data_IF_036303523400
#
_entry.id   IF_036303523400
#
_cell.length_a   1.000
_cell.length_b   1.000
_cell.length_c   1.000
_cell.angle_alpha   90.00
_cell.angle_beta   90.00
_cell.angle_gamma   90.00
#
_symmetry.space_group_name_H-M   'P 1'
#
loop_
_entity.id
_entity.type
_entity.pdbx_description
1 polymer ?
#
# COMPACT_ATOMS: atom_id res chain seq x y z
N UNK A 1 83.96 -2.90 -10.40
CA UNK A 1 82.34 -3.10 -10.53
C UNK A 1 81.53 -2.06 -11.24
N UNK A 2 81.11 -1.15 -10.51
CA UNK A 2 80.72 -0.10 -11.42
C UNK A 2 80.44 0.86 -12.41
N UNK A 3 81.87 1.06 -12.80
CA UNK A 3 82.67 1.36 -14.66
C UNK A 3 81.92 -0.06 -15.37
N UNK A 4 82.25 -0.82 -14.92
CA UNK A 4 81.85 -2.50 -15.99
C UNK A 4 80.50 -1.99 -16.11
N UNK A 5 79.57 -1.65 -15.07
CA UNK A 5 77.95 -1.59 -15.42
C UNK A 5 77.93 -0.87 -16.22
N UNK A 6 78.43 0.35 -16.05
CA UNK A 6 77.93 1.40 -16.88
C UNK A 6 78.88 1.65 -18.08
N UNK A 7 79.57 1.02 -18.52
CA UNK A 7 79.91 0.69 -20.04
C UNK A 7 79.30 -0.26 -20.85
N UNK A 8 78.71 -1.93 -19.94
CA UNK A 8 77.36 -2.22 -20.50
C UNK A 8 76.13 -1.46 -20.57
N UNK A 9 75.92 -0.97 -19.48
CA UNK A 9 74.93 0.19 -19.43
C UNK A 9 75.31 1.17 -21.33
N UNK A 10 76.20 1.74 -21.79
CA UNK A 10 76.44 2.37 -22.85
C UNK A 10 76.66 1.85 -24.01
N UNK A 11 77.42 0.61 -23.54
CA UNK A 11 77.52 -0.49 -25.03
C UNK A 11 76.10 -1.17 -25.69
N UNK A 12 75.22 -1.12 -24.91
CA UNK A 12 73.80 -1.93 -25.25
C UNK A 12 72.71 -1.04 -24.88
N UNK A 13 73.10 0.51 -25.14
CA UNK A 13 72.03 1.49 -24.98
C UNK A 13 70.28 1.01 -25.15
N UNK A 14 70.32 0.33 -26.37
CA UNK A 14 68.90 0.18 -26.68
C UNK A 14 68.29 -1.01 -25.96
N UNK A 15 68.64 -1.46 -25.63
CA UNK A 15 68.85 -2.78 -24.36
C UNK A 15 67.81 -2.23 -22.95
N UNK A 16 69.24 -1.68 -22.58
CA UNK A 16 69.09 -1.21 -21.07
C UNK A 16 67.91 0.31 -21.54
N UNK A 17 67.44 0.73 -22.11
CA UNK A 17 66.14 1.83 -22.31
C UNK A 17 65.14 0.85 -22.68
N UNK A 18 64.81 -0.31 -23.12
CA UNK A 18 63.57 -0.76 -23.36
C UNK A 18 63.38 -1.55 -21.92
N UNK A 19 64.54 -2.29 -21.21
CA UNK A 19 64.29 -3.25 -20.24
C UNK A 19 63.68 -1.71 -18.93
N UNK A 20 64.60 -0.59 -18.97
CA UNK A 20 63.53 0.59 -18.37
C UNK A 20 62.53 1.42 -18.54
N UNK A 21 62.29 1.32 -19.82
CA UNK A 21 61.14 1.70 -20.73
C UNK A 21 59.60 0.76 -19.59
N UNK A 22 59.92 -0.64 -20.39
CA UNK A 22 59.57 -1.68 -19.61
C UNK A 22 58.81 -2.06 -18.15
N UNK A 23 60.67 -1.80 -17.07
CA UNK A 23 59.94 -1.73 -16.05
C UNK A 23 59.36 -0.33 -15.46
N UNK A 24 59.45 0.55 -15.97
CA UNK A 24 58.57 1.59 -15.56
C UNK A 24 57.58 1.89 -15.95
N UNK A 25 56.63 1.30 -17.23
CA UNK A 25 55.43 0.87 -17.68
C UNK A 25 54.89 -0.15 -17.00
N UNK A 26 55.44 -0.81 -16.44
CA UNK A 26 54.94 -1.68 -15.18
C UNK A 26 54.46 -1.52 -14.05
N UNK A 27 55.47 -0.69 -13.39
CA UNK A 27 55.39 -0.30 -11.73
C UNK A 27 54.20 0.93 -12.17
N UNK A 28 54.39 1.69 -13.42
CA UNK A 28 53.75 2.92 -13.13
C UNK A 28 52.04 2.26 -13.35
N UNK A 29 52.08 1.28 -14.20
CA UNK A 29 50.71 0.42 -14.15
C UNK A 29 50.29 0.21 -13.08
N UNK A 30 50.81 -0.42 -12.03
CA UNK A 30 50.95 -1.24 -10.83
C UNK A 30 50.49 -0.21 -9.94
N UNK A 31 51.20 0.47 -9.53
CA UNK A 31 50.45 1.63 -8.96
C UNK A 31 49.72 2.50 -8.99
N UNK A 32 49.16 2.66 -10.45
CA UNK A 32 48.10 3.63 -11.26
C UNK A 32 46.69 2.60 -10.57
N UNK A 33 46.73 1.55 -10.90
CA UNK A 33 45.99 0.09 -10.92
C UNK A 33 45.31 -0.26 -9.28
N UNK A 34 47.05 0.14 -8.54
CA UNK A 34 46.59 0.01 -6.80
C UNK A 34 45.84 1.03 -6.45
N UNK A 35 45.95 2.31 -7.06
CA UNK A 35 45.55 3.32 -6.64
C UNK A 35 44.06 3.69 -7.10
N UNK A 36 43.73 2.88 -8.13
CA UNK A 36 42.55 3.01 -8.36
C UNK A 36 41.28 2.25 -8.03
N UNK A 37 42.14 0.76 -7.54
CA UNK A 37 40.93 0.10 -6.60
C UNK A 37 40.82 0.49 -5.35
N UNK A 38 41.72 1.03 -5.01
CA UNK A 38 41.67 1.50 -3.35
C UNK A 38 41.25 2.60 -3.02
N UNK A 39 41.21 3.89 -4.10
CA UNK A 39 40.59 5.00 -4.12
C UNK A 39 38.33 3.95 -4.29
N UNK A 40 38.18 3.15 -5.19
CA UNK A 40 36.63 2.89 -5.36
C UNK A 40 36.62 1.83 -4.65
N UNK A 41 37.16 1.13 -3.76
CA UNK A 41 37.00 0.99 -2.80
C UNK A 41 36.58 1.59 -1.11
N UNK A 42 36.86 2.62 -1.08
CA UNK A 42 36.94 3.93 -0.08
C UNK A 42 35.80 4.71 -0.29
N UNK A 43 35.49 4.81 -2.00
CA UNK A 43 34.39 5.52 -1.99
C UNK A 43 33.08 4.51 -1.79
N UNK A 44 33.06 3.47 -2.05
CA UNK A 44 32.18 1.91 -1.83
C UNK A 44 31.93 2.02 -0.47
N UNK A 45 32.86 1.97 0.30
CA UNK A 45 32.73 1.69 1.95
C UNK A 45 32.41 3.01 2.25
N UNK A 46 32.66 4.28 2.02
CA UNK A 46 32.44 5.56 2.62
C UNK A 46 31.01 5.72 2.12
N UNK A 47 30.39 5.43 0.86
CA UNK A 47 28.74 5.36 0.51
C UNK A 47 28.45 4.88 1.44
N UNK A 48 28.53 3.38 1.51
CA UNK A 48 28.04 2.44 2.49
C UNK A 48 28.26 2.86 4.14
N UNK A 49 29.09 3.27 4.06
CA UNK A 49 28.90 4.18 5.93
C UNK A 49 27.78 5.36 6.13
N UNK A 50 27.98 5.99 5.38
CA UNK A 50 27.16 7.19 4.69
C UNK A 50 25.84 6.84 5.42
N UNK A 51 25.29 6.11 4.03
CA UNK A 51 24.33 5.28 3.93
C UNK A 51 23.90 4.44 5.12
N UNK A 52 24.42 4.07 5.74
CA UNK A 52 23.98 3.05 7.14
C UNK A 52 24.16 3.72 8.42
N UNK A 53 24.85 5.01 8.43
CA UNK A 53 24.61 6.13 9.30
C UNK A 53 23.39 6.08 10.18
N UNK A 54 22.90 5.03 10.84
CA UNK A 54 21.49 5.42 11.52
C UNK A 54 21.13 6.67 12.39
N UNK A 55 20.09 6.75 12.30
CA UNK A 55 19.49 7.99 12.85
C UNK A 55 19.33 8.23 13.74
N UNK A 56 20.03 7.25 15.12
CA UNK A 56 20.38 6.95 16.35
C UNK A 56 21.66 6.55 16.74
N UNK A 57 22.56 6.83 17.85
CA UNK A 57 23.21 6.53 17.90
C UNK A 57 23.29 5.11 19.07
N UNK A 58 22.25 5.40 20.31
CA UNK A 58 21.66 4.15 20.69
C UNK A 58 20.21 4.10 21.16
N UNK A 59 19.78 2.77 20.94
CA UNK A 59 18.43 2.68 21.45
C UNK A 59 18.44 1.93 22.38
N UNK A 60 17.38 2.19 23.38
CA UNK A 60 17.40 1.68 24.99
C UNK A 60 15.99 0.31 24.65
N UNK A 61 16.00 -0.24 24.81
CA UNK A 61 14.49 -1.25 25.25
C UNK A 61 14.14 -1.48 26.24
N UNK A 62 13.04 -1.73 26.71
CA UNK A 62 12.50 -2.35 28.19
C UNK A 62 12.96 -3.20 28.65
N UNK A 63 13.35 -3.39 29.98
CA UNK A 63 13.62 -4.61 30.64
C UNK A 63 12.90 -5.81 29.94
N UNK A 64 13.36 -7.40 30.45
CA UNK A 64 12.83 -8.15 29.33
C UNK A 64 12.28 -7.93 28.00
N UNK A 65 12.86 -7.29 27.21
CA UNK A 65 12.80 -7.19 25.93
C UNK A 65 13.31 -8.19 24.77
N UNK A 66 14.55 -8.59 25.30
CA UNK A 66 15.37 -9.44 24.37
C UNK A 66 15.09 -10.76 24.08
N UNK A 67 15.02 -11.43 23.09
CA UNK A 67 14.82 -12.56 22.60
C UNK A 67 15.61 -13.65 23.11
N UNK A 68 14.80 -15.13 23.19
CA UNK A 68 15.98 -15.95 22.98
C UNK A 68 16.84 -16.17 21.90
N UNK A 69 16.79 -16.20 21.22
CA UNK A 69 17.69 -15.85 19.94
C UNK A 69 18.78 -14.88 20.01
N UNK A 70 18.22 -13.46 20.28
CA UNK A 70 19.35 -12.29 20.65
C UNK A 70 20.01 -12.55 22.02
N UNK A 71 19.40 -13.40 23.00
CA UNK A 71 20.13 -14.17 23.75
C UNK A 71 21.69 -15.02 23.10
N UNK A 72 21.40 -16.03 23.00
CA UNK A 72 22.08 -17.03 22.33
C UNK A 72 22.92 -16.57 21.06
N UNK A 73 22.68 -15.86 20.01
CA UNK A 73 23.40 -15.64 19.36
C UNK A 73 24.05 -13.90 19.33
N UNK A 74 23.43 -12.75 20.17
CA UNK A 74 24.39 -11.91 20.39
C UNK A 74 23.70 -10.53 19.39
N UNK A 75 22.71 -11.36 18.39
CA UNK A 75 22.44 -10.52 17.09
C UNK A 75 20.94 -10.17 17.44
N UNK A 76 20.90 -8.90 17.00
CA UNK A 76 19.16 -7.78 16.83
C UNK A 76 18.67 -7.93 15.49
N UNK A 77 17.29 -8.03 15.64
CA UNK A 77 16.72 -8.09 14.13
C UNK A 77 16.80 -6.94 13.73
N UNK A 78 17.13 -6.31 12.07
CA UNK A 78 17.01 -5.09 11.22
C UNK A 78 15.46 -5.14 11.96
N UNK A 79 14.84 -3.66 12.18
CA UNK A 79 13.81 -3.01 12.31
C UNK A 79 12.88 -3.75 13.84
N UNK A 80 13.42 -4.05 14.32
CA UNK A 80 13.06 -4.82 15.97
C UNK A 80 12.39 -3.64 16.53
N UNK A 81 12.54 -2.28 16.17
CA UNK A 81 11.76 -1.86 16.91
C UNK A 81 9.74 -1.48 16.79
N UNK A 82 9.79 -2.33 15.50
CA UNK A 82 8.13 -2.29 14.94
C UNK A 82 7.70 -3.43 15.39
N UNK A 83 8.78 -4.07 16.12
CA UNK A 83 7.86 -5.20 16.92
C UNK A 83 7.68 -5.59 18.71
N UNK A 84 8.27 -3.90 19.11
CA UNK A 84 8.38 -3.88 20.62
C UNK A 84 7.05 -3.18 20.50
N UNK A 85 6.39 -4.04 21.77
CA UNK A 85 5.28 -2.84 22.09
C UNK A 85 5.52 -3.16 23.71
N UNK A 86 5.22 -1.47 24.52
CA UNK A 86 5.33 -1.42 25.87
C UNK A 86 6.91 -0.73 25.69
N UNK A 87 7.08 -0.12 26.64
CA UNK A 87 7.55 1.44 26.87
C UNK A 87 8.55 1.48 28.09
N UNK A 88 9.34 2.27 28.12
CA UNK A 88 10.03 2.91 29.31
C UNK A 88 9.45 3.92 30.03
N UNK A 89 9.42 4.43 31.51
CA UNK A 89 8.69 4.95 32.02
C UNK A 89 9.20 5.90 31.53
N UNK A 90 8.29 7.58 32.35
CA UNK A 90 9.43 8.81 31.77
C UNK A 90 10.48 8.36 32.90
N UNK A 91 10.25 7.85 34.06
CA UNK A 91 11.51 7.87 34.88
C UNK A 91 12.88 7.52 34.09
N UNK A 92 12.38 6.78 33.64
CA UNK A 92 13.67 5.78 33.11
C UNK A 92 13.91 6.79 32.03
N UNK A 93 13.31 7.72 31.38
CA UNK A 93 13.72 8.39 30.34
C UNK A 93 14.67 9.78 31.00
N UNK A 94 14.44 10.29 32.16
CA UNK A 94 14.74 11.04 32.83
C UNK A 94 16.32 10.20 33.21
N UNK A 95 16.15 9.19 33.73
CA UNK A 95 17.75 8.63 34.10
C UNK A 95 18.50 8.57 32.91
N UNK A 96 18.25 7.99 31.66
CA UNK A 96 18.75 8.19 30.95
C UNK A 96 19.08 9.10 29.91
N UNK A 97 18.38 10.12 30.54
CA UNK A 97 19.19 11.74 29.50
C UNK A 97 19.76 12.03 30.71
N UNK A 98 19.73 11.12 31.91
CA UNK A 98 20.84 11.95 33.07
C UNK A 98 22.15 11.52 32.78
N UNK A 99 22.53 10.49 32.16
CA UNK A 99 24.05 9.38 31.77
C UNK A 99 24.48 10.50 30.74
N UNK A 100 25.93 10.33 31.80
CA UNK A 100 27.14 11.79 30.85
C UNK A 100 27.36 10.93 29.82
N UNK A 101 27.75 11.97 28.92
CA UNK A 101 27.51 11.50 27.46
C UNK A 101 26.75 11.31 26.56
N UNK A 102 25.05 11.03 27.14
CA UNK A 102 24.16 11.49 26.44
C UNK A 102 23.91 12.89 26.21
N UNK A 103 23.57 13.59 25.31
CA UNK A 103 23.29 14.89 24.89
C UNK A 103 21.62 14.95 24.35
N UNK A 104 21.15 13.90 24.00
CA UNK A 104 19.52 14.50 23.61
C UNK A 104 19.26 12.56 24.13
N UNK A 105 17.94 12.40 24.80
CA UNK A 105 17.16 11.47 24.75
C UNK A 105 16.48 12.21 24.03
N UNK A 106 15.21 11.10 23.35
CA UNK A 106 14.05 11.41 22.61
C UNK A 106 13.04 9.73 22.67
N UNK A 107 11.87 9.92 23.27
CA UNK A 107 11.02 8.64 24.00
C UNK A 107 10.31 8.42 22.80
N UNK A 108 10.21 7.38 21.79
CA UNK A 108 9.22 6.54 20.99
C UNK A 108 8.54 5.49 21.64
N UNK A 109 7.12 5.79 20.88
CA UNK A 109 6.60 4.88 21.56
C UNK A 109 5.76 3.80 20.12
N UNK A 110 5.88 2.55 19.85
CA UNK A 110 5.10 1.99 18.94
C UNK A 110 4.03 1.61 19.70
N UNK A 111 3.10 2.38 19.18
CA UNK A 111 1.18 1.67 18.85
C UNK A 111 0.78 0.32 18.44
N UNK A 112 1.04 0.21 17.67
CA UNK A 112 0.84 -1.24 16.78
C UNK A 112 0.33 -0.69 15.06
N UNK A 113 0.04 -1.76 14.34
CA UNK A 113 0.44 -1.64 13.07
C UNK A 113 -1.43 -1.21 12.72
N UNK A 114 -2.02 -0.44 12.01
CA UNK A 114 -3.35 0.02 11.54
C UNK A 114 -3.05 -0.37 10.04
N UNK A 115 -4.62 -1.07 9.49
CA UNK A 115 -4.18 -1.18 8.07
C UNK A 115 -5.23 -0.17 7.43
N UNK A 116 -4.55 -0.03 6.30
CA UNK A 116 -4.67 1.59 5.16
C UNK A 116 -5.14 0.56 3.62
N UNK A 117 -6.16 1.32 3.69
CA UNK A 117 -6.92 0.70 2.38
C UNK A 117 -5.85 1.67 1.07
N UNK A 118 -5.03 1.41 0.36
CA UNK A 118 -4.44 2.19 -0.87
C UNK A 118 -5.41 1.54 -1.84
N UNK A 119 -5.48 2.76 -2.83
CA UNK A 119 -6.34 2.70 -4.64
C UNK A 119 -5.60 2.48 -4.91
N UNK A 120 -5.50 1.45 -6.09
CA UNK A 120 -4.34 1.26 -7.27
C UNK A 120 -5.50 1.35 -8.00
N UNK A 121 -5.40 2.38 -9.09
CA UNK A 121 -6.22 2.97 -10.29
C UNK A 121 -5.85 2.07 -11.22
N UNK A 122 -6.86 1.33 -12.12
CA UNK A 122 -6.91 1.35 -13.74
C UNK A 122 -7.55 1.97 -14.15
N UNK A 123 -7.32 2.73 -15.41
CA UNK A 123 -7.90 2.29 -16.54
C UNK A 123 -8.67 1.87 -17.82
N UNK A 124 -9.79 1.72 -17.94
CA UNK A 124 -10.36 0.82 -18.65
C UNK A 124 -11.11 1.56 -19.67
N UNK A 125 -11.08 3.12 -20.15
CA UNK A 125 -11.42 3.62 -21.10
C UNK A 125 -11.34 2.86 -22.73
N UNK A 126 -9.98 1.94 -22.87
CA UNK A 126 -9.60 1.86 -24.07
C UNK A 126 -10.00 0.60 -24.81
N UNK A 127 -10.37 -0.18 -23.44
CA UNK A 127 -10.92 -1.79 -23.79
C UNK A 127 -11.86 -1.34 -23.43
N UNK A 128 -13.37 0.02 -23.34
CA UNK A 128 -14.17 -0.42 -23.63
C UNK A 128 -14.48 -0.56 -25.67
N UNK A 129 -15.58 -0.82 -26.03
CA UNK A 129 -15.84 -0.70 -27.38
C UNK A 129 -17.14 0.17 -27.14
N UNK A 130 -16.82 1.15 -27.63
CA UNK A 130 -18.33 1.95 -27.51
C UNK A 130 -19.76 1.79 -28.45
N UNK A 131 -19.19 0.78 -29.55
CA UNK A 131 -20.21 0.28 -30.82
C UNK A 131 -20.93 -1.27 -30.02
N UNK A 132 -20.72 -1.54 -29.05
CA UNK A 132 -21.63 -2.48 -28.26
C UNK A 132 -22.70 -1.51 -27.32
N UNK A 133 -24.04 -2.46 -27.45
CA UNK A 133 -24.91 -2.09 -26.73
C UNK A 133 -24.16 -2.79 -25.34
N UNK A 134 -24.14 -3.21 -24.86
CA UNK A 134 -23.63 -4.03 -23.85
C UNK A 134 -22.44 -5.62 -23.88
N UNK A 135 -21.66 -5.38 -22.82
CA UNK A 135 -20.10 -5.87 -22.35
C UNK A 135 -19.66 -5.53 -21.36
N UNK A 136 -18.69 -6.73 -20.72
CA UNK A 136 -18.26 -6.82 -19.41
C UNK A 136 -16.80 -6.89 -19.82
N UNK A 137 -15.77 -6.02 -19.03
CA UNK A 137 -14.46 -6.01 -19.06
C UNK A 137 -14.05 -6.70 -17.86
N UNK A 138 -13.72 -7.88 -18.02
CA UNK A 138 -12.90 -8.94 -17.07
C UNK A 138 -11.55 -7.91 -16.40
N UNK A 139 -11.57 -8.05 -15.16
CA UNK A 139 -9.76 -7.48 -15.17
C UNK A 139 -9.44 -8.56 -14.05
N UNK A 140 -8.29 -9.51 -14.37
CA UNK A 140 -7.41 -10.50 -14.24
C UNK A 140 -6.13 -9.52 -13.26
N UNK A 141 -6.15 -9.26 -11.75
CA UNK A 141 -5.05 -8.86 -10.84
C UNK A 141 -4.22 -9.56 -10.34
N UNK A 142 -2.93 -9.54 -10.43
CA UNK A 142 -2.03 -10.02 -9.83
C UNK A 142 -0.96 -9.37 -9.12
N UNK A 143 -1.11 -9.42 -8.09
CA UNK A 143 0.06 -8.76 -6.82
C UNK A 143 1.34 -9.09 -6.96
N UNK A 144 1.93 -8.44 -7.02
CA UNK A 144 3.55 -8.53 -7.07
C UNK A 144 4.58 -7.75 -6.02
N UNK A 145 5.18 -8.50 -4.67
CA UNK A 145 5.75 -7.40 -3.74
C UNK A 145 7.21 -8.20 -3.38
N UNK A 146 8.07 -7.64 -3.16
CA UNK A 146 9.58 -7.79 -2.99
C UNK A 146 10.19 -8.14 -4.06
N UNK A 147 10.05 -7.08 -5.12
CA UNK A 147 10.41 -6.99 -6.30
C UNK A 147 10.15 -7.97 -7.37
N UNK A 148 8.94 -8.60 -7.19
CA UNK A 148 9.06 -9.94 -7.80
C UNK A 148 8.56 -11.65 -7.65
N UNK A 149 9.26 -11.64 -6.01
CA UNK A 149 9.63 -12.86 -5.53
C UNK A 149 8.32 -13.31 -5.01
N UNK A 150 7.26 -12.01 -4.50
CA UNK A 150 6.19 -12.94 -3.69
C UNK A 150 4.64 -12.22 -5.18
N UNK A 151 4.52 -13.22 -5.03
CA UNK A 151 3.07 -13.25 -6.11
C UNK A 151 2.29 -13.96 -5.62
N UNK A 152 0.53 -13.50 -6.26
CA UNK A 152 -0.32 -13.79 -6.07
C UNK A 152 -1.50 -13.46 -6.79
N UNK A 153 -2.15 -14.27 -7.62
CA UNK A 153 -3.36 -14.14 -8.66
C UNK A 153 -4.27 -14.42 -7.54
N UNK A 154 -4.98 -12.66 -8.27
CA UNK A 154 -6.14 -12.39 -7.26
C UNK A 154 -7.67 -12.89 -7.76
N UNK A 155 -8.42 -12.65 -7.34
CA UNK A 155 -10.03 -13.14 -8.07
C UNK A 155 -10.29 -11.71 -8.93
N UNK A 156 -10.56 -12.08 -9.88
CA UNK A 156 -11.04 -10.85 -10.89
C UNK A 156 -12.16 -10.12 -10.22
N UNK A 157 -12.12 -8.96 -10.89
CA UNK A 157 -13.36 -8.00 -11.41
C UNK A 157 -13.81 -7.65 -12.42
N UNK A 158 -15.38 -7.30 -12.41
CA UNK A 158 -15.45 -6.95 -13.55
C UNK A 158 -16.28 -5.57 -14.02
N UNK A 159 -16.38 -4.90 -14.97
CA UNK A 159 -16.96 -4.16 -15.20
C UNK A 159 -17.81 -4.12 -16.57
N UNK A 160 -19.35 -3.67 -16.06
CA UNK A 160 -20.37 -4.14 -17.08
C UNK A 160 -20.26 -2.76 -17.50
N UNK A 161 -20.20 -2.83 -18.76
CA UNK A 161 -20.80 -1.38 -19.40
C UNK A 161 -21.79 -1.97 -20.56
N UNK A 162 -22.82 -0.90 -20.45
CA UNK A 162 -24.32 -1.17 -20.81
C UNK A 162 -24.62 0.54 -21.59
N UNK A 163 -25.00 0.80 -23.19
CA UNK A 163 -25.88 1.61 -23.15
C UNK A 163 -27.16 1.85 -22.57
N UNK A 164 -27.62 1.05 -22.21
CA UNK A 164 -28.93 1.56 -21.62
C UNK A 164 -28.90 1.57 -20.54
N UNK A 165 -29.94 2.68 -20.36
CA UNK A 165 -29.97 3.55 -18.96
C UNK A 165 -29.71 2.89 -17.53
N UNK A 166 -29.15 3.30 -16.71
CA UNK A 166 -29.39 2.57 -15.42
C UNK A 166 -29.93 3.65 -14.24
N UNK A 167 -30.45 2.94 -13.49
CA UNK A 167 -30.96 3.46 -12.17
C UNK A 167 -30.80 3.20 -10.93
N UNK A 168 -30.55 4.37 -10.23
CA UNK A 168 -29.55 4.22 -9.23
C UNK A 168 -30.19 4.33 -7.78
N UNK A 169 -29.73 3.76 -6.42
CA UNK A 169 -30.28 4.05 -5.15
C UNK A 169 -30.00 5.69 -5.22
N UNK A 170 -31.13 5.93 -4.09
CA UNK A 170 -30.91 8.02 -3.92
C UNK A 170 -30.73 7.91 -2.97
N UNK A 171 -31.36 7.26 -1.93
CA UNK A 171 -32.07 7.40 -0.21
C UNK A 171 -31.53 6.20 0.52
N UNK A 172 -30.38 6.18 1.04
CA UNK A 172 -30.00 4.65 1.58
C UNK A 172 -30.18 4.73 3.37
N UNK A 173 -31.30 5.74 3.97
CA UNK A 173 -31.45 5.50 5.22
C UNK A 173 -31.35 4.09 5.79
N UNK A 174 -30.74 4.04 6.88
CA UNK A 174 -30.76 2.43 7.70
C UNK A 174 -32.41 2.14 8.32
N UNK A 175 -32.92 1.38 7.81
CA UNK A 175 -34.01 0.52 7.89
C UNK A 175 -35.29 0.06 7.17
N UNK A 176 -35.45 0.92 5.85
CA UNK A 176 -36.54 0.45 4.80
C UNK A 176 -36.31 -1.02 4.32
N UNK A 177 -37.04 -1.68 3.94
CA UNK A 177 -37.26 -3.17 3.36
C UNK A 177 -37.33 -2.79 2.01
N UNK A 178 -37.36 -1.45 1.17
CA UNK A 178 -37.71 -0.93 0.43
C UNK A 178 -36.42 0.82 0.07
N UNK A 179 -36.20 0.96 -0.65
CA UNK A 179 -35.83 1.80 -0.79
C UNK A 179 -36.13 2.56 -2.25
N UNK A 180 -36.22 4.28 -2.71
CA UNK A 180 -35.95 4.67 -3.78
C UNK A 180 -35.10 4.82 -4.91
N UNK A 181 -35.02 4.66 -5.90
CA UNK A 181 -34.19 4.88 -7.00
C UNK A 181 -34.49 5.98 -7.75
N UNK A 182 -33.61 6.36 -8.42
CA UNK A 182 -33.52 7.72 -9.19
C UNK A 182 -34.28 7.45 -10.33
N UNK A 183 -35.30 6.71 -10.77
CA UNK A 183 -36.55 6.86 -11.88
C UNK A 183 -37.95 7.11 -10.62
N UNK A 184 -37.74 7.43 -9.37
CA UNK A 184 -38.66 7.51 -8.56
C UNK A 184 -39.45 6.52 -7.85
N UNK A 185 -38.81 5.39 -7.92
CA UNK A 185 -39.44 3.97 -7.58
C UNK A 185 -39.24 3.42 -7.00
N UNK A 186 -39.81 2.33 -6.29
CA UNK A 186 -38.60 2.00 -4.80
C UNK A 186 -39.02 0.12 -4.99
N UNK A 187 -37.81 -0.01 -5.21
CA UNK A 187 -37.40 -1.47 -4.78
C UNK A 187 -36.84 -1.90 -3.97
N UNK A 188 -36.67 -3.43 -3.79
CA UNK A 188 -36.33 -3.61 -2.39
C UNK A 188 -34.73 -3.96 -2.54
N UNK A 189 -34.31 -3.17 -0.87
CA UNK A 189 -33.02 -3.12 -0.37
C UNK A 189 -32.34 -4.41 -1.12
N UNK A 190 -32.26 -5.46 -0.76
CA UNK A 190 -31.62 -6.32 -1.26
C UNK A 190 -32.58 -7.38 -2.42
N UNK A 191 -31.94 -6.77 -3.53
CA UNK A 191 -32.31 -7.65 -4.53
C UNK A 191 -31.50 -9.07 -5.11
N UNK A 192 -30.53 -8.61 -4.72
CA UNK A 192 -29.24 -10.01 -5.14
C UNK A 192 -29.08 -10.72 -3.76
N UNK A 193 -29.70 -11.28 -2.77
CA UNK A 193 -29.61 -11.80 -1.75
C UNK A 193 -29.14 -11.06 -0.69
N UNK A 194 -27.64 -10.74 0.19
CA UNK A 194 -27.62 -10.30 1.31
C UNK A 194 -26.63 -9.01 0.75
N UNK A 195 -26.35 -9.10 -0.36
CA UNK A 195 -25.93 -7.95 -0.77
C UNK A 195 -26.60 -6.53 -0.47
N UNK A 196 -26.37 -5.33 -0.86
CA UNK A 196 -27.22 -4.19 0.05
C UNK A 196 -28.25 -3.59 -1.78
N UNK A 197 -28.35 -2.13 -1.74
CA UNK A 197 -29.48 -1.67 -2.52
C UNK A 197 -27.89 -1.68 -4.26
N UNK A 198 -28.15 -2.17 -5.41
CA UNK A 198 -27.46 -2.19 -6.21
C UNK A 198 -28.30 -1.40 -7.32
N UNK A 199 -27.51 -1.40 -8.78
CA UNK A 199 -27.72 -0.53 -9.90
C UNK A 199 -28.62 -1.34 -10.79
N UNK A 200 -29.90 -0.77 -11.05
CA UNK A 200 -30.90 -1.57 -12.14
C UNK A 200 -30.68 -1.22 -13.49
N UNK A 201 -30.40 -2.67 -14.47
CA UNK A 201 -30.41 -1.60 -15.83
C UNK A 201 -32.07 -1.76 -16.49
N UNK A 202 -32.46 -0.63 -16.92
CA UNK A 202 -33.86 -0.47 -17.95
C UNK A 202 -33.50 -1.42 -19.32
N UNK A 203 -34.42 -2.68 -19.31
CA UNK A 203 -34.66 -2.98 -20.28
C UNK A 203 -35.78 -2.94 -21.38
N UNK A 204 -35.22 -3.30 -22.48
CA UNK A 204 -36.77 -3.54 -23.43
C UNK A 204 -38.58 -3.54 -23.04
N UNK A 205 -39.03 -2.38 -23.09
CA UNK A 205 -39.97 -2.46 -22.40
C UNK A 205 -40.35 -1.47 -21.41
N UNK A 206 -39.22 -1.33 -20.49
CA UNK A 206 -39.75 -0.01 -19.40
C UNK A 206 -39.31 -1.06 -17.98
N UNK A 207 -39.25 -2.28 -17.77
CA UNK A 207 -39.02 -3.02 -16.63
C UNK A 207 -37.45 -2.92 -16.59
N UNK A 208 -37.04 -2.59 -15.41
CA UNK A 208 -35.61 -2.63 -14.84
C UNK A 208 -35.41 -3.89 -14.09
N UNK A 209 -34.21 -4.28 -14.34
CA UNK A 209 -33.26 -5.91 -13.69
C UNK A 209 -32.10 -5.43 -12.68
N UNK A 210 -32.05 -6.07 -11.54
CA UNK A 210 -30.88 -5.40 -10.61
C UNK A 210 -29.57 -6.10 -11.11
N UNK A 211 -28.34 -5.44 -11.45
CA UNK A 211 -27.22 -5.80 -11.86
C UNK A 211 -26.31 -6.61 -10.26
N UNK A 212 -26.57 -7.52 -10.51
CA UNK A 212 -25.88 -8.12 -9.25
C UNK A 212 -24.38 -8.17 -8.94
N UNK A 213 -23.64 -8.73 -7.86
CA UNK A 213 -22.22 -8.69 -8.12
C UNK A 213 -22.15 -10.54 -7.92
N UNK A 214 -20.74 -10.61 -8.69
CA UNK A 214 -20.55 -11.87 -9.19
C UNK A 214 -20.23 -13.15 -7.61
N UNK A 215 -19.49 -11.61 -6.67
CA UNK A 215 -18.89 -11.98 -5.62
C UNK A 215 -19.06 -12.18 -3.97
N UNK A 216 -19.58 -13.28 -3.41
CA UNK A 216 -20.13 -12.94 -1.98
C UNK A 216 -19.38 -12.35 -1.31
N UNK A 217 -19.58 -10.90 -0.84
CA UNK A 217 -18.91 -10.40 0.13
C UNK A 217 -19.05 -11.26 1.77
N UNK A 218 -17.86 -11.92 1.88
CA UNK A 218 -17.66 -12.02 3.50
C UNK A 218 -17.78 -11.25 4.03
N UNK A 219 -18.51 -10.52 4.75
CA UNK A 219 -18.66 -9.36 5.37
C UNK A 219 -18.15 -9.87 7.13
N UNK A 220 -18.27 -11.89 7.07
CA UNK A 220 -18.16 -12.21 8.62
C UNK A 220 -16.60 -11.62 9.36
N UNK A 221 -17.29 -10.95 10.60
CA UNK A 221 -15.44 -10.51 11.07
C UNK A 221 -14.93 -11.88 11.74
N UNK A 222 -13.85 -11.73 11.72
CA UNK A 222 -13.24 -12.72 11.33
C UNK A 222 -12.18 -13.58 10.60
N UNK A 223 -12.90 -12.96 9.30
CA UNK A 223 -12.47 -13.28 8.06
C UNK A 223 -10.96 -13.38 7.52
N UNK A 224 -10.39 -14.40 7.44
CA UNK A 224 -9.36 -14.55 7.00
C UNK A 224 -8.52 -14.49 5.35
N UNK A 225 -9.78 -13.84 4.37
CA UNK A 225 -9.54 -13.37 3.55
C UNK A 225 -8.93 -12.14 3.18
N UNK A 226 -7.77 -12.30 1.92
CA UNK A 226 -6.61 -11.26 1.49
C UNK A 226 -7.14 -10.75 0.37
N UNK A 227 -6.22 -9.65 0.50
CA UNK A 227 -7.14 -8.76 -0.90
C UNK A 227 -6.73 -9.36 -2.47
N UNK A 228 -6.46 -10.62 -2.26
CA UNK A 228 -6.44 -11.33 -3.58
C UNK A 228 -8.08 -12.33 -3.75
N UNK A 229 -8.31 -12.36 -2.86
CA UNK A 229 -9.72 -13.08 -2.28
C UNK A 229 -10.69 -12.09 -2.79
N UNK A 230 -10.75 -10.80 -3.41
CA UNK A 230 -11.85 -9.78 -3.16
C UNK A 230 -11.80 -9.64 -5.02
N UNK A 231 -12.85 -9.23 -4.68
CA UNK A 231 -13.56 -8.96 -6.56
C UNK A 231 -14.74 -8.68 -6.46
N UNK A 232 -15.03 -7.64 -7.03
CA UNK A 232 -16.30 -6.69 -7.56
C UNK A 232 -17.41 -7.01 -9.14
N UNK A 233 -18.39 -6.44 -9.04
CA UNK A 233 -19.07 -6.17 -10.38
C UNK A 233 -19.50 -4.77 -10.57
N UNK A 234 -18.84 -3.79 -11.24
CA UNK A 234 -18.91 -2.70 -11.13
C UNK A 234 -19.98 -2.21 -12.80
N UNK A 235 -21.35 -1.58 -12.35
CA UNK A 235 -22.28 -1.02 -13.50
C UNK A 235 -21.56 -0.18 -13.91
N UNK A 236 -22.08 0.80 -14.87
CA UNK A 236 -21.45 1.58 -15.60
C UNK A 236 -22.41 1.62 -17.42
N UNK A 237 -22.83 3.23 -17.26
CA UNK A 237 -23.67 3.38 -18.48
C UNK A 237 -22.37 3.96 -19.88
N UNK A 238 -22.69 3.52 -20.65
CA UNK A 238 -21.69 4.54 -21.92
C UNK A 238 -23.14 5.11 -22.56
N UNK A 239 -22.87 6.38 -22.70
CA UNK A 239 -23.43 7.41 -23.25
C UNK A 239 -23.51 7.66 -24.31
N UNK A 240 -24.30 8.22 -25.38
CA UNK A 240 -24.68 8.46 -26.68
C UNK A 240 -22.88 9.46 -27.53
N UNK A 241 -22.60 10.00 -26.50
CA UNK A 241 -21.48 11.22 -26.68
C UNK A 241 -20.27 10.36 -26.46
N UNK A 242 -20.07 9.01 -25.98
CA UNK A 242 -18.99 8.32 -25.47
C UNK A 242 -18.32 8.36 -24.30
N UNK A 243 -19.20 9.28 -23.76
CA UNK A 243 -18.49 9.27 -21.69
C UNK A 243 -19.25 8.13 -20.85
N UNK A 244 -19.22 8.08 -19.71
CA UNK A 244 -19.22 6.82 -18.70
C UNK A 244 -20.09 7.70 -17.78
N UNK A 245 -20.95 6.59 -17.81
CA UNK A 245 -22.33 7.23 -16.45
C UNK A 245 -22.03 6.34 -15.11
N UNK A 246 -21.44 6.11 -14.11
CA UNK A 246 -21.32 5.55 -12.83
C UNK A 246 -22.10 5.28 -11.92
N UNK A 247 -22.15 4.40 -10.85
CA UNK A 247 -22.66 4.63 -9.79
C UNK A 247 -22.02 5.78 -9.18
N UNK A 248 -23.15 6.81 -8.41
CA UNK A 248 -22.61 7.64 -7.51
C UNK A 248 -21.85 7.24 -6.46
N UNK A 249 -20.41 8.03 -6.46
CA UNK A 249 -19.33 7.96 -5.44
C UNK A 249 -19.65 8.00 -4.15
N UNK A 250 -19.95 7.56 -3.05
CA UNK A 250 -20.07 7.61 -1.83
C UNK A 250 -19.71 9.07 -1.43
N UNK A 251 -20.95 9.78 -0.94
CA UNK A 251 -21.40 11.01 -0.61
C UNK A 251 -21.44 10.55 1.23
N UNK A 252 -20.82 11.28 2.01
CA UNK A 252 -21.50 11.55 3.26
C UNK A 252 -22.67 12.59 3.40
N UNK A 253 -23.48 12.23 4.25
CA UNK A 253 -24.82 12.43 4.61
C UNK A 253 -25.06 13.83 4.80
N UNK A 254 -26.13 14.57 3.96
CA UNK A 254 -26.14 15.85 3.96
C UNK A 254 -25.08 16.51 2.75
N UNK A 255 -24.69 16.38 2.32
CA UNK A 255 -24.02 17.19 1.01
C UNK A 255 -24.82 16.15 -0.37
N UNK A 256 -25.16 17.11 -1.67
CA UNK A 256 -25.59 16.16 -2.42
C UNK A 256 -24.85 15.15 -3.04
N UNK A 257 -25.24 14.05 -2.92
CA UNK A 257 -24.61 12.90 -3.91
C UNK A 257 -24.06 13.57 -5.48
N UNK A 258 -23.05 13.13 -5.62
CA UNK A 258 -22.37 13.61 -7.01
C UNK A 258 -22.76 12.83 -7.47
N UNK A 259 -23.75 13.03 -8.03
CA UNK A 259 -24.84 11.74 -8.85
C UNK A 259 -24.28 12.64 -10.41
N UNK A 260 -24.25 11.26 -11.02
CA UNK A 260 -24.44 11.39 -12.54
C UNK A 260 -23.82 12.63 -13.05
N UNK A 261 -22.43 12.73 -13.24
CA UNK A 261 -21.57 13.06 -14.15
C UNK A 261 -21.03 11.86 -14.74
N UNK A 262 -21.14 12.32 -16.08
CA UNK A 262 -19.94 11.71 -17.29
C UNK A 262 -18.82 11.61 -17.04
N UNK A 263 -18.49 11.09 -16.93
CA UNK A 263 -17.17 11.31 -16.79
C UNK A 263 -16.28 10.42 -18.30
N UNK A 264 -15.13 11.24 -18.35
CA UNK A 264 -14.43 10.63 -20.08
C UNK A 264 -13.81 9.60 -20.06
N UNK A 265 -13.27 8.92 -18.60
CA UNK A 265 -12.39 7.56 -18.11
C UNK A 265 -13.10 7.19 -17.55
N UNK A 266 -13.05 5.72 -17.62
CA UNK A 266 -13.80 4.39 -17.13
C UNK A 266 -12.90 3.85 -16.28
N UNK A 267 -12.36 4.08 -14.91
CA UNK A 267 -11.55 3.75 -13.53
C UNK A 267 -11.95 2.40 -13.03
N UNK A 268 -11.25 1.94 -12.90
CA UNK A 268 -10.95 0.58 -11.57
C UNK A 268 -10.48 0.54 -10.91
N UNK A 269 -10.72 1.05 -9.65
CA UNK A 269 -10.22 1.08 -8.34
C UNK A 269 -9.88 -0.40 -7.75
N UNK A 270 -8.61 -0.69 -7.52
CA UNK A 270 -8.26 -2.23 -6.61
C UNK A 270 -7.81 -2.03 -5.46
N UNK A 271 -8.88 -2.21 -4.11
CA UNK A 271 -8.12 -1.83 -2.51
C UNK A 271 -6.93 -3.12 -2.12
N UNK A 272 -5.78 -2.38 -1.78
CA UNK A 272 -5.03 -3.02 -1.39
C UNK A 272 -4.52 -2.49 0.37
N UNK A 273 -4.64 -3.20 1.32
CA UNK A 273 -4.86 -2.72 2.53
C UNK A 273 -3.01 -3.14 2.76
N UNK A 274 -2.65 -2.09 3.17
CA UNK A 274 -1.04 -2.44 3.92
C UNK A 274 -1.13 -1.71 5.18
N UNK A 275 -0.33 -2.78 5.98
CA UNK A 275 -0.27 -2.46 7.31
C UNK A 275 0.76 -1.08 7.39
N UNK A 276 0.32 -0.02 8.19
CA UNK A 276 1.02 1.31 8.41
C UNK A 276 1.53 1.17 10.35
N UNK A 277 2.64 1.51 10.21
CA UNK A 277 3.00 1.63 11.93
C UNK A 277 3.04 2.16 12.59
N UNK A 278 2.04 3.13 13.89
CA UNK A 278 1.80 3.71 14.15
C UNK A 278 2.99 4.21 15.18
N UNK A 279 3.65 4.86 15.65
CA UNK A 279 4.48 5.68 16.29
C UNK A 279 4.42 6.89 17.17
N UNK A 280 3.72 6.88 18.66
CA UNK A 280 4.02 8.23 19.21
C UNK A 280 5.46 8.69 19.42
N UNK A 281 5.53 9.66 19.19
CA UNK A 281 7.23 10.47 19.69
C UNK A 281 6.31 11.58 20.64
N UNK A 282 7.94 12.37 20.77
CA UNK A 282 8.64 13.54 21.29
C UNK A 282 8.87 14.54 20.02
N UNK A 283 7.96 15.47 19.79
CA UNK A 283 8.14 16.11 18.22
C UNK A 283 9.62 16.90 18.71
N UNK A 284 9.75 17.86 19.80
CA UNK A 284 10.65 18.35 20.19
C UNK A 284 11.50 18.19 20.71
N UNK A 285 11.88 17.03 21.09
CA UNK A 285 13.05 15.45 21.45
C UNK A 285 13.54 15.39 19.81
N UNK A 286 12.95 14.22 19.34
CA UNK A 286 12.80 14.16 17.93
C UNK A 286 13.90 15.22 16.79
N UNK A 287 12.75 16.22 17.17
CA UNK A 287 13.30 17.28 16.00
C UNK A 287 15.21 17.74 16.70
N UNK A 288 15.79 18.33 17.82
CA UNK A 288 16.43 18.17 17.90
C UNK A 288 17.71 16.79 17.99
N UNK A 289 16.92 15.63 18.08
CA UNK A 289 17.86 14.45 17.28
C UNK A 289 18.16 13.89 16.00
N UNK A 290 16.98 14.43 15.59
CA UNK A 290 16.84 13.88 13.87
C UNK A 290 16.53 15.05 12.97
N UNK A 291 16.22 16.19 13.10
CA UNK A 291 15.75 17.42 12.64
C UNK A 291 14.27 17.11 11.97
N UNK A 292 13.54 16.21 13.06
CA UNK A 292 11.96 15.78 12.08
C UNK A 292 11.23 16.86 11.31
N UNK A 293 11.47 18.55 11.90
CA UNK A 293 10.70 19.35 11.56
C UNK A 293 10.79 19.74 10.11
N UNK A 294 12.60 19.32 9.93
CA UNK A 294 13.57 19.95 9.08
C UNK A 294 13.22 18.76 7.80
N UNK A 295 12.74 17.43 7.91
CA UNK A 295 11.77 16.71 7.53
C UNK A 295 10.68 16.97 6.83
N UNK A 296 10.02 17.87 7.29
CA UNK A 296 8.82 18.12 6.71
C UNK A 296 8.28 18.47 5.36
N UNK A 297 7.79 18.11 4.32
CA UNK A 297 7.67 19.01 3.05
C UNK A 297 6.79 19.42 2.83
N UNK A 298 5.55 19.05 3.28
CA UNK A 298 4.29 19.63 3.58
C UNK A 298 3.15 19.88 4.70
N UNK A 299 2.44 20.68 4.78
CA UNK A 299 1.20 20.91 5.83
C UNK A 299 2.64 21.48 6.87
N UNK A 300 2.32 20.98 8.22
CA UNK A 300 3.18 21.78 9.38
C UNK A 300 3.96 20.35 10.08
N UNK A 301 4.95 20.71 10.82
CA UNK A 301 5.56 19.94 11.89
C UNK A 301 4.28 19.62 12.93
N UNK A 302 4.84 18.86 14.05
CA UNK A 302 4.09 17.88 15.33
C UNK A 302 4.56 19.51 16.17
N UNK A 303 3.56 19.29 17.08
CA UNK A 303 4.00 20.32 18.40
C UNK A 303 3.41 19.89 19.81
N UNK A 304 4.06 20.07 20.65
CA UNK A 304 3.75 19.16 21.95
C UNK A 304 2.40 19.26 22.20
N UNK A 305 1.90 20.69 22.28
CA UNK A 305 0.64 20.76 22.71
C UNK A 305 -0.42 20.44 21.59
N UNK A 306 -0.48 19.55 20.08
CA UNK A 306 -1.53 19.39 19.19
C UNK A 306 -2.13 18.12 19.98
N UNK A 307 -3.71 18.77 20.39
CA UNK A 307 -4.33 17.94 20.40
C UNK A 307 -5.38 17.38 19.41
N UNK A 308 -6.10 16.21 19.77
CA UNK A 308 -6.96 15.29 19.16
C UNK A 308 -8.40 16.64 18.81
N UNK A 309 -8.92 16.61 17.31
CA UNK A 309 -9.78 17.56 17.15
C UNK A 309 -11.19 15.98 17.14
N UNK A 310 -12.55 16.80 18.15
CA UNK A 310 -13.82 15.79 17.66
C UNK A 310 -14.45 16.85 16.56
N UNK A 311 -14.72 15.83 15.69
CA UNK A 311 -16.04 16.70 14.54
C UNK A 311 -17.15 15.77 14.30
N UNK A 312 -17.74 16.59 14.13
CA UNK A 312 -19.52 15.79 13.92
C UNK A 312 -19.98 16.09 12.30
N UNK A 313 -19.45 14.93 11.50
CA UNK A 313 -19.39 14.71 10.21
C UNK A 313 -20.56 13.45 10.44
N UNK A 314 -21.92 13.41 10.77
CA UNK A 314 -23.07 12.55 10.69
C UNK A 314 -22.75 11.25 11.62
N UNK A 315 -21.58 11.00 12.19
CA UNK A 315 -21.09 10.60 13.44
C UNK A 315 -19.75 11.36 14.26
N UNK A 316 -19.67 10.98 15.04
CA UNK A 316 -18.59 11.35 15.86
C UNK A 316 -17.50 11.20 15.44
N UNK A 317 -16.67 11.82 14.86
CA UNK A 317 -14.75 11.60 14.38
C UNK A 317 -13.90 12.18 15.32
N UNK A 318 -13.04 11.88 15.69
CA UNK A 318 -11.91 12.32 16.15
C UNK A 318 -10.55 11.98 15.55
N UNK A 319 -10.52 13.11 15.27
CA UNK A 319 -8.96 13.54 13.91
C UNK A 319 -7.78 13.72 14.97
N UNK A 320 -6.45 13.22 14.90
CA UNK A 320 -5.47 13.29 15.16
C UNK A 320 -4.25 13.53 14.31
N UNK A 321 -3.48 15.03 14.74
CA UNK A 321 -2.76 15.53 13.62
C UNK A 321 -1.53 14.14 13.85
N UNK A 322 -0.65 14.05 12.69
CA UNK A 322 -0.16 12.61 12.30
C UNK A 322 0.98 13.46 11.55
N UNK A 323 2.38 12.96 11.41
CA UNK A 323 3.37 13.18 10.35
C UNK A 323 2.89 11.42 9.75
N UNK A 324 3.05 11.84 7.95
CA UNK A 324 3.15 10.80 7.46
C UNK A 324 4.26 10.88 6.44
N UNK A 325 4.94 9.58 6.27
CA UNK A 325 6.10 9.60 5.29
C UNK A 325 5.61 10.03 3.47
N UNK A 326 6.46 10.56 3.34
CA UNK A 326 6.47 10.82 1.88
C UNK A 326 6.70 9.93 0.67
N UNK A 327 7.78 8.97 1.52
CA UNK A 327 7.39 7.56 0.66
C UNK A 327 7.19 6.48 1.74
N UNK A 328 6.38 5.70 1.16
CA UNK A 328 5.88 4.74 2.16
C UNK A 328 6.93 3.36 1.83
N UNK A 329 8.16 3.20 1.17
CA UNK A 329 9.27 2.44 0.89
C UNK A 329 8.00 0.79 0.77
N UNK A 330 7.17 0.51 0.76
CA UNK A 330 6.27 -0.68 0.00
C UNK A 330 6.56 -1.01 -1.67
N UNK A 331 7.63 -2.08 -1.29
CA UNK A 331 7.65 -2.56 -2.72
C UNK A 331 6.15 -3.57 -2.99
N UNK A 332 5.39 -2.84 -3.61
CA UNK A 332 3.89 -3.62 -4.60
C UNK A 332 3.53 -2.61 -5.52
N UNK A 333 3.50 -3.80 -6.36
CA UNK A 333 2.90 -3.55 -8.26
C UNK A 333 1.66 -4.74 -8.17
N UNK A 334 0.72 -3.91 -8.61
CA UNK A 334 -0.51 -4.59 -9.39
C UNK A 334 -0.27 -4.89 -10.68
N UNK A 335 -0.37 -5.90 -11.55
CA UNK A 335 -0.24 -6.08 -12.86
C UNK A 335 -1.90 -6.72 -13.10
N UNK A 336 -2.84 -6.08 -14.02
CA UNK A 336 -3.90 -6.33 -14.61
C UNK A 336 -4.14 -7.01 -16.03
N UNK A 337 -4.67 -7.80 -16.32
CA UNK A 337 -4.98 -8.31 -17.77
C UNK A 337 -6.58 -8.03 -17.96
N UNK A 338 -6.60 -7.36 -19.28
CA UNK A 338 -8.22 -6.81 -19.75
C UNK A 338 -8.27 -7.80 -20.71
N UNK A 339 -10.08 -8.32 -20.07
CA UNK A 339 -10.45 -9.22 -21.43
C UNK A 339 -11.86 -8.70 -21.62
N UNK A 340 -12.61 -8.96 -23.01
CA UNK A 340 -14.13 -8.09 -23.06
C UNK A 340 -14.87 -9.38 -23.06
N UNK A 341 -15.73 -9.39 -22.55
CA UNK A 341 -16.68 -10.46 -22.27
C UNK A 341 -18.06 -9.76 -22.96
N UNK A 342 -18.57 -11.08 -23.68
CA UNK A 342 -20.07 -10.46 -24.64
C UNK A 342 -21.12 -11.73 -23.61
N UNK A 343 -21.49 -11.70 -22.77
CA UNK A 343 -22.19 -12.37 -21.90
C UNK A 343 -23.52 -12.51 -22.86
N UNK A 344 -24.64 -13.18 -23.02
CA UNK A 344 -25.68 -13.14 -23.57
C UNK A 344 -27.05 -11.74 -22.47
N UNK A 345 -26.40 -11.77 -21.12
CA UNK A 345 -27.60 -11.62 -20.56
C UNK A 345 -26.16 -11.05 -19.04
N UNK A 346 -26.14 -10.06 -18.04
CA UNK A 346 -26.31 -9.72 -17.14
C UNK A 346 -27.29 -9.19 -16.21
N UNK A 347 -28.22 -8.35 -16.22
CA UNK A 347 -28.98 -7.57 -15.48
C UNK A 347 -30.13 -8.79 -15.14
N UNK A 348 -30.75 -8.95 -13.87
CA UNK A 348 -31.67 -10.10 -13.32
C UNK A 348 -30.94 -11.22 -13.26
N UNK A 349 -29.55 -11.84 -13.42
CA UNK A 349 -28.91 -12.99 -12.62
C UNK A 349 -28.40 -12.77 -11.58
N UNK A 350 -28.63 -13.37 -10.61
CA UNK A 350 -27.86 -14.04 -9.28
C UNK A 350 -26.58 -14.01 -9.23
N UNK A 351 -25.84 -13.93 -8.54
CA UNK A 351 -24.40 -14.36 -8.41
C UNK A 351 -24.09 -15.70 -8.75
N UNK A 352 -24.39 -16.99 -8.36
CA UNK A 352 -23.92 -18.14 -9.29
C UNK A 352 -24.36 -18.00 -10.84
N UNK A 353 -25.85 -17.62 -10.70
CA UNK A 353 -25.80 -17.37 -12.48
C UNK A 353 -24.87 -16.43 -13.12
N UNK A 354 -25.14 -15.58 -12.41
CA UNK A 354 -24.06 -14.63 -13.23
C UNK A 354 -22.14 -15.54 -13.13
N UNK A 355 -21.81 -16.24 -12.56
CA UNK A 355 -20.40 -16.28 -12.72
C UNK A 355 -20.72 -17.24 -13.56
N UNK A 356 -21.50 -18.28 -13.62
CA UNK A 356 -21.46 -18.84 -15.02
C UNK A 356 -21.73 -18.31 -16.68
N UNK A 357 -22.32 -17.19 -16.21
CA UNK A 357 -22.54 -16.69 -17.66
C UNK A 357 -21.64 -16.10 -18.37
N UNK A 358 -20.77 -14.72 -17.32
CA UNK A 358 -19.35 -14.59 -17.41
C UNK A 358 -18.34 -15.79 -17.72
N UNK A 359 -18.10 -17.03 -17.10
CA UNK A 359 -17.55 -17.67 -17.11
C UNK A 359 -17.33 -18.36 -18.67
N UNK A 360 -18.69 -18.85 -19.36
CA UNK A 360 -19.22 -19.59 -19.95
C UNK A 360 -18.97 -18.43 -21.73
N UNK A 361 -19.00 -16.98 -21.41
CA UNK A 361 -19.35 -16.24 -22.52
C UNK A 361 -17.85 -15.83 -23.33
N UNK A 362 -17.98 -15.47 -24.48
CA UNK A 362 -17.18 -15.25 -25.83
C UNK A 362 -16.14 -14.08 -25.07
N UNK A 363 -14.89 -14.12 -24.86
CA UNK A 363 -13.76 -13.24 -24.46
C UNK A 363 -12.73 -13.09 -25.40
N UNK A 364 -12.38 -11.61 -25.77
CA UNK A 364 -11.07 -11.26 -26.44
C UNK A 364 -9.96 -10.54 -25.50
N UNK A 365 -8.89 -10.76 -25.78
CA UNK A 365 -8.03 -9.69 -24.60
C UNK A 365 -8.34 -8.32 -26.02
N UNK A 366 -7.80 -7.45 -24.55
CA UNK A 366 -8.48 -6.03 -25.33
C UNK A 366 -7.10 -4.85 -24.54
N UNK A 367 -6.13 -5.56 -23.31
CA UNK A 367 -5.55 -5.02 -22.99
C UNK A 367 -4.72 -5.51 -21.63
N UNK A 368 -3.95 -4.79 -21.11
CA UNK A 368 -3.33 -4.82 -19.59
C UNK A 368 -2.65 -3.73 -19.37
N UNK A 369 -2.44 -3.64 -17.87
CA UNK A 369 -1.42 -2.68 -17.35
C UNK A 369 -0.61 -3.00 -16.19
N UNK A 370 -0.20 -2.06 -15.54
CA UNK A 370 0.88 -2.63 -14.37
C UNK A 370 0.76 -0.90 -13.59
N UNK A 371 0.41 -0.87 -11.74
CA UNK A 371 0.22 -0.23 -11.36
C UNK A 371 1.00 -0.03 -10.30
N UNK A 372 2.21 0.64 -9.67
CA UNK A 372 2.27 1.12 -8.11
C UNK A 372 1.62 1.01 -7.48
N UNK A 373 1.89 0.36 -6.59
CA UNK A 373 1.37 1.02 -5.07
C UNK A 373 1.61 2.35 -4.30
N UNK A 374 3.04 2.59 -4.59
CA UNK A 374 3.51 3.85 -4.09
C UNK A 374 2.46 5.35 -5.16
N UNK A 375 2.54 5.20 -6.20
CA UNK A 375 1.67 6.05 -6.99
C UNK A 375 0.18 6.21 -6.44
N UNK A 376 -0.79 5.19 -5.89
CA UNK A 376 -1.78 5.09 -5.61
C UNK A 376 -1.69 5.94 -4.08
N UNK A 377 -0.81 5.37 -3.70
CA UNK A 377 -0.57 6.58 -1.89
C UNK A 377 -0.77 7.95 -2.10
N UNK A 378 0.38 7.86 -3.13
CA UNK A 378 0.92 9.80 -3.30
C UNK A 378 -0.53 10.66 -3.41
N UNK A 379 -1.14 10.08 -4.75
CA UNK A 379 -2.62 10.43 -5.08
C UNK A 379 -3.81 10.26 -3.78
N UNK A 380 -3.30 9.54 -2.66
CA UNK A 380 -4.53 9.99 -1.92
C UNK A 380 -3.67 10.85 -1.02
N UNK A 381 -2.72 10.78 -0.50
CA UNK A 381 -1.92 11.78 0.35
C UNK A 381 -2.05 13.45 -0.15
N UNK A 382 -2.28 13.51 -1.50
CA UNK A 382 -2.57 14.64 -2.23
C UNK A 382 -3.74 15.12 -2.11
N UNK A 383 -4.38 14.08 -2.62
CA UNK A 383 -6.38 14.33 -2.13
C UNK A 383 -6.99 15.06 -1.04
N UNK A 384 -6.33 14.01 -0.11
CA UNK A 384 -6.11 14.03 1.44
C UNK A 384 -5.80 15.53 1.93
N UNK A 385 -4.64 15.88 1.37
CA UNK A 385 -4.32 17.59 1.36
C UNK A 385 -5.23 18.27 0.92
N UNK A 386 -5.51 18.15 0.09
CA UNK A 386 -6.23 19.56 -0.93
C UNK A 386 -7.66 19.45 -0.51
N UNK A 387 -8.36 18.39 -0.51
CA UNK A 387 -9.94 18.50 0.22
C UNK A 387 -10.55 17.98 1.74
N UNK A 388 -10.03 19.01 2.81
CA UNK A 388 -11.13 18.51 3.66
C UNK A 388 -12.46 18.61 3.26
N UNK A 389 -12.67 17.34 2.35
CA UNK A 389 -14.25 16.95 2.28
C UNK A 389 -14.33 16.02 3.86
N UNK A 390 -15.77 15.32 3.70
CA UNK A 390 -16.59 14.76 5.19
C UNK A 390 -16.02 13.26 5.08
N UNK A 391 -14.98 13.29 6.35
CA UNK A 391 -14.58 11.43 6.53
C UNK A 391 -13.73 11.04 4.95
N UNK A 392 -12.72 10.10 4.80
CA UNK A 392 -12.31 9.31 6.21
C UNK A 392 -10.71 9.00 5.61
N UNK A 393 -10.06 9.87 4.86
CA UNK A 393 -8.71 10.29 4.66
C UNK A 393 -8.14 9.66 6.03
N UNK A 394 -7.12 8.47 5.99
CA UNK A 394 -6.01 8.43 7.02
C UNK A 394 -7.34 7.36 8.27
N UNK A 395 -8.32 7.47 7.79
CA UNK A 395 -8.99 6.26 8.84
C UNK A 395 -8.07 5.16 9.57
N UNK A 396 -7.99 5.34 10.85
CA UNK A 396 -7.26 4.59 11.89
C UNK A 396 -8.43 3.19 11.74
N UNK A 397 -8.14 2.05 11.13
CA UNK A 397 -8.68 0.86 11.78
C UNK A 397 -8.36 0.24 13.33
N UNK A 398 -8.70 -0.66 13.35
CA UNK A 398 -8.12 -1.46 14.58
C UNK A 398 -6.36 -1.57 14.77
N UNK A 399 -5.74 -0.90 15.82
CA UNK A 399 -4.62 -0.66 16.39
C UNK A 399 -4.46 -2.35 16.92
N UNK A 400 -3.50 -3.03 15.74
CA UNK A 400 -3.03 -4.24 15.81
C UNK A 400 -1.54 -4.25 16.63
N UNK A 401 -1.30 -5.01 17.92
CA UNK A 401 0.31 -5.49 18.43
C UNK A 401 0.46 -6.47 17.63
N UNK A 402 1.75 -7.01 16.75
CA UNK A 402 2.20 -8.05 16.29
C UNK A 402 2.61 -8.64 17.69
N UNK A 403 2.91 -9.87 17.27
CA UNK A 403 3.90 -10.98 18.87
C UNK A 403 5.10 -10.77 18.10
N UNK A 404 6.30 -10.75 18.99
CA UNK A 404 7.45 -11.35 18.19
C UNK A 404 7.42 -12.09 17.37
N UNK A 405 8.36 -12.12 15.99
CA UNK A 405 8.70 -13.08 15.36
C UNK A 405 9.52 -14.38 15.67
N UNK A 406 9.38 -15.45 15.77
CA UNK A 406 10.01 -16.50 16.44
C UNK A 406 10.60 -17.41 15.15
N UNK A 407 11.39 -17.98 15.36
CA UNK A 407 12.74 -18.69 14.25
C UNK A 407 12.66 -19.72 14.73
N UNK A 408 12.71 -20.76 14.10
CA UNK A 408 13.30 -22.00 14.39
C UNK A 408 14.70 -22.45 13.34
N UNK A 409 15.78 -22.58 14.33
CA UNK A 409 16.92 -22.95 13.63
C UNK A 409 16.94 -24.30 12.68
N UNK A 410 17.57 -24.35 11.58
CA UNK A 410 18.06 -25.11 10.93
C UNK A 410 19.23 -25.68 10.96
N UNK A 411 19.53 -26.76 10.34
CA UNK A 411 20.69 -27.80 10.20
C UNK A 411 22.06 -26.88 10.15
N UNK A 412 21.92 -26.07 9.26
CA UNK A 412 22.82 -24.90 8.58
C UNK A 412 22.80 -23.84 8.88
N UNK A 413 22.07 -23.44 10.46
CA UNK A 413 22.26 -22.30 11.01
C UNK A 413 21.47 -20.80 10.23
N UNK A 414 20.51 -21.82 9.05
CA UNK A 414 19.34 -20.60 8.68
C UNK A 414 18.52 -20.94 9.89
N UNK A 415 17.78 -19.55 9.96
CA UNK A 415 16.60 -19.28 10.57
C UNK A 415 15.15 -19.18 10.18
N UNK A 416 14.52 -20.09 10.46
CA UNK A 416 12.97 -20.19 9.53
C UNK A 416 11.75 -19.53 10.22
N UNK A 417 11.21 -18.39 10.15
CA UNK A 417 10.40 -17.71 10.78
C UNK A 417 8.81 -19.40 10.73
N UNK A 418 8.80 -18.89 12.19
CA UNK A 418 7.28 -19.96 12.20
C UNK A 418 6.11 -19.13 11.98
N UNK A 419 5.37 -20.06 11.42
CA UNK A 419 3.85 -19.28 11.11
C UNK A 419 2.95 -19.70 12.18
N UNK A 420 2.06 -18.68 12.42
CA UNK A 420 1.06 -18.74 13.80
C UNK A 420 -0.08 -18.84 12.91
N UNK A 421 -1.31 -19.67 13.29
CA UNK A 421 -2.61 -19.75 12.71
C UNK A 421 -3.25 -18.48 13.15
N UNK A 422 -3.63 -17.36 11.97
CA UNK A 422 -4.40 -16.42 12.05
C UNK A 422 -5.68 -16.75 13.23
N UNK A 423 -5.60 -15.65 14.18
CA UNK A 423 -6.86 -15.67 15.35
C UNK A 423 -7.62 -14.80 14.65
N UNK A 424 -8.73 -14.99 14.30
CA UNK A 424 -9.99 -14.64 13.59
C UNK A 424 -10.36 -13.50 14.82
N UNK A 425 -10.72 -13.08 16.18
CA UNK A 425 -10.99 -12.32 17.31
C UNK A 425 -9.97 -11.30 17.23
N UNK A 426 -8.92 -11.36 17.21
CA UNK A 426 -7.72 -10.35 17.03
C UNK A 426 -8.41 -8.94 15.49
N UNK A 427 -8.63 -9.48 14.37
CA UNK A 427 -9.58 -8.77 13.44
C UNK A 427 -10.31 -8.68 13.42
N UNK A 428 -11.34 -8.14 14.62
CA UNK A 428 -12.48 -7.67 14.77
C UNK A 428 -13.78 -8.47 14.22
N UNK A 429 -14.86 -8.39 14.96
CA UNK A 429 -16.37 -8.83 14.36
C UNK A 429 -17.03 -8.16 13.04
N UNK A 430 -17.98 -8.72 12.76
CA UNK A 430 -18.64 -8.34 11.78
C UNK A 430 -18.67 -6.94 10.83
N UNK A 431 -18.62 -6.03 12.09
CA UNK A 431 -18.89 -4.01 11.61
C UNK A 431 -17.92 -3.62 11.94
N UNK A 432 -16.62 -3.47 11.50
CA UNK A 432 -16.05 -2.27 11.93
C UNK A 432 -16.30 -1.04 10.83
N UNK A 433 -17.24 -1.02 10.99
CA UNK A 433 -17.78 0.48 10.98
C UNK A 433 -18.14 1.07 12.58
N UNK A 434 -17.09 1.32 12.79
CA UNK A 434 -17.65 2.60 13.82
C UNK A 434 -18.52 2.17 14.63
N UNK A 435 -18.40 1.48 16.07
CA UNK A 435 -18.15 2.58 17.84
C UNK A 435 -18.59 1.06 18.29
N UNK A 436 -17.94 1.24 19.82
CA UNK A 436 -17.86 0.30 21.02
C UNK A 436 -18.79 -0.11 21.69
N UNK A 437 -19.32 -1.19 22.09
CA UNK A 437 -20.19 -1.32 22.85
C UNK A 437 -19.60 -0.67 24.70
N UNK A 438 -20.62 -0.10 25.19
CA UNK A 438 -19.99 0.07 26.42
C UNK A 438 -18.80 -0.06 27.34
#
# INVERSE_FOLDING_TARGET
MFRFIRGQLRGRAGRSVALLAGMLVATTGFVVLTGATTTSRLEVVGSVEESTRAAYDILVRPQGSRTPLEAERGVVRPNYLSGLFGGITNEHYEQIGSVSGVEIAAPIAMLGYSLHSLRVRFDLTDAVDRTLERQVIRVDPTFLAERGLSTTKATPHFVYVTARPLIYPVDITAGDAEIEYSDGRHYPRKPCGDEGATPREVLPGGRSEPVCDVLRHDDTGGSTMSDADSGSLLAYRLLPDGRFEGPPRWVPAGEPSAGDRAVDRLTLDIWWNVPFLLAAVDPAAEDRLVGLDRAVIAGRPLRADDAPLDERLGALTREFPVLATSRPYVDGQVQASYTRLLPPRVAGLQAEALARALTAAPGSRVGDAEQEITAGYQDQMTEGMQRPGPCCFGLLESVVQAGPTEYAGQPDAALQPRTFPAVPEVYGATRSASLPRR
#
